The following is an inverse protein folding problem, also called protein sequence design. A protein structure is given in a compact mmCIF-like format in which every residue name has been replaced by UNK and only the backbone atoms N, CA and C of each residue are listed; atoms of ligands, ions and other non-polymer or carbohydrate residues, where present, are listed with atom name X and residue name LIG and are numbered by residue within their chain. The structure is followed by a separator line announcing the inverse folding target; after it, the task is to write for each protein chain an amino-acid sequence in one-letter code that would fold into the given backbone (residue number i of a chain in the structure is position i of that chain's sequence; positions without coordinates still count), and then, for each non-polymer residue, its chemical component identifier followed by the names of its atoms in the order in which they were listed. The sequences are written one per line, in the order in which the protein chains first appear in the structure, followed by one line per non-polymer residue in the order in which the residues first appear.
data_IF_703938842605
#
_entry.id   IF_703938842605
#
_cell.length_a   1.000
_cell.length_b   1.000
_cell.length_c   1.000
_cell.angle_alpha   90.00
_cell.angle_beta   90.00
_cell.angle_gamma   90.00
#
_symmetry.space_group_name_H-M   'P 1'
#
loop_
_entity.id
_entity.type
_entity.pdbx_description
1 polymer ?
#
# COMPACT_ATOMS: atom_id res chain seq x y z
N UNK A 1 -2.04 -8.33 10.63
CA UNK A 1 -2.24 -9.08 9.35
C UNK A 1 -0.78 -9.63 8.62
N UNK A 2 -0.07 -10.45 8.14
CA UNK A 2 0.99 -10.62 7.67
C UNK A 2 1.83 -9.67 6.32
N UNK A 3 2.51 -9.75 6.13
CA UNK A 3 3.41 -8.60 5.20
C UNK A 3 2.89 -9.36 3.75
N UNK A 4 2.52 -8.16 2.92
CA UNK A 4 1.94 -8.75 1.91
C UNK A 4 3.09 -8.95 0.62
N UNK A 5 3.92 -8.02 0.90
CA UNK A 5 5.19 -8.11 0.14
C UNK A 5 6.14 -6.99 0.74
N UNK A 6 7.35 -7.57 0.63
CA UNK A 6 8.55 -6.82 0.71
C UNK A 6 9.29 -6.88 -0.25
N UNK A 7 9.77 -5.00 -0.08
CA UNK A 7 10.76 -4.70 -0.67
C UNK A 7 12.07 -3.63 -0.69
N UNK A 8 13.15 -3.86 -0.96
CA UNK A 8 14.00 -3.32 -0.20
C UNK A 8 14.01 -3.15 1.41
N UNK A 9 13.38 -1.86 2.43
CA UNK A 9 13.01 -1.63 3.25
C UNK A 9 11.69 -1.45 3.97
N UNK A 10 11.06 -1.52 2.86
CA UNK A 10 9.82 -1.82 2.71
C UNK A 10 8.91 -2.83 3.17
N UNK A 11 7.74 -2.82 3.98
CA UNK A 11 6.98 -3.94 4.03
C UNK A 11 5.44 -3.11 3.38
N UNK A 12 4.88 -4.05 2.90
CA UNK A 12 3.87 -3.50 2.26
C UNK A 12 2.35 -4.49 2.44
N UNK A 13 1.22 -4.11 3.39
CA UNK A 13 0.16 -5.19 3.43
C UNK A 13 -1.20 -4.18 3.48
N UNK A 14 -2.02 -5.22 3.69
CA UNK A 14 -3.89 -4.17 3.98
C UNK A 14 -3.72 -4.32 5.48
N UNK A 15 -4.78 -3.32 6.03
CA UNK A 15 -5.60 -3.15 6.82
C UNK A 15 -6.99 -3.56 6.80
N UNK A 16 -7.44 -3.70 7.74
CA UNK A 16 -8.98 -4.95 8.09
C UNK A 16 -9.80 -3.64 7.48
N UNK A 17 -9.66 -2.79 7.05
CA UNK A 17 -11.25 -2.02 6.84
C UNK A 17 -11.43 -2.48 5.30
N UNK A 18 -12.59 -2.66 5.07
CA UNK A 18 -12.74 -2.85 3.97
C UNK A 18 -14.03 -1.64 3.39
N UNK A 19 -14.00 -0.72 4.09
CA UNK A 19 -15.01 0.15 3.72
C UNK A 19 -14.49 0.85 2.84
N UNK A 20 -13.04 1.12 2.84
CA UNK A 20 -12.48 2.43 2.03
C UNK A 20 -12.22 1.55 0.32
N UNK A 21 -12.02 2.77 -0.71
CA UNK A 21 -11.61 2.16 -1.99
C UNK A 21 -10.08 1.47 -1.64
N UNK A 22 -9.41 0.81 -2.85
CA UNK A 22 -8.64 -0.02 -2.68
C UNK A 22 -7.60 0.43 -2.46
N UNK A 23 -6.69 0.06 -1.48
CA UNK A 23 -5.50 1.27 -0.72
C UNK A 23 -4.70 -0.02 -0.96
N UNK A 24 -3.09 0.54 0.11
CA UNK A 24 -2.06 -0.41 0.55
C UNK A 24 -1.14 0.40 1.63
N UNK A 25 -0.72 -0.27 2.49
CA UNK A 25 -0.63 0.09 3.17
C UNK A 25 1.51 0.04 3.56
N UNK A 26 1.97 0.97 3.80
CA UNK A 26 3.57 0.55 4.07
C UNK A 26 4.03 1.18 5.30
N UNK A 27 5.12 0.35 5.79
CA UNK A 27 5.39 0.43 6.95
C UNK A 27 6.96 0.18 6.71
N UNK A 28 7.60 1.24 7.39
CA UNK A 28 9.34 0.94 8.33
C UNK A 28 9.48 1.33 9.53
N UNK A 29 10.29 1.07 10.56
CA UNK A 29 9.97 1.52 11.72
C UNK A 29 10.46 2.87 11.92
N UNK A 30 9.22 3.13 12.84
CA UNK A 30 9.03 4.50 12.81
C UNK A 30 8.41 5.51 11.73
N UNK A 31 7.85 4.37 10.79
CA UNK A 31 7.40 5.28 9.42
C UNK A 31 6.41 4.87 9.05
N UNK A 32 5.77 5.38 8.25
CA UNK A 32 4.28 4.64 8.24
C UNK A 32 3.53 5.94 6.56
N UNK A 33 2.82 5.19 5.61
CA UNK A 33 2.16 5.66 4.73
C UNK A 33 1.10 4.70 4.14
N UNK A 34 0.01 5.55 3.50
CA UNK A 34 -1.15 4.60 2.93
C UNK A 34 -1.15 4.91 1.86
N UNK A 35 -1.21 4.67 0.37
CA UNK A 35 -1.47 4.86 -0.63
C UNK A 35 -3.05 4.59 -1.21
N UNK A 36 -3.54 5.06 -2.12
CA UNK A 36 -5.22 4.54 -3.08
C UNK A 36 -4.21 3.29 -4.15
N UNK A 37 -4.83 2.89 -4.62
CA UNK A 37 -4.52 1.85 -5.43
C UNK A 37 -5.28 2.35 -6.74
N UNK A 38 -6.39 3.27 -6.96
CA UNK A 38 -7.34 3.26 -8.44
C UNK A 38 -7.52 4.80 -8.20
N UNK A 39 -7.20 5.76 -8.52
CA UNK A 39 -5.78 5.72 -9.11
C UNK A 39 -4.91 5.95 -7.69
N UNK A 40 -3.55 5.67 -8.10
CA UNK A 40 -2.60 6.04 -7.09
C UNK A 40 -1.48 7.09 -6.68
N UNK A 41 -2.59 7.28 -5.46
CA UNK A 41 -2.60 8.51 -4.90
C UNK A 41 -1.94 8.88 -3.54
N UNK A 42 -1.25 9.12 -2.97
CA UNK A 42 -0.84 9.23 -1.66
C UNK A 42 -1.89 9.83 -0.44
N UNK A 43 -2.62 8.99 0.98
CA UNK A 43 -3.51 9.28 1.75
C UNK A 43 -3.35 9.73 2.75
N UNK A 44 -2.01 8.78 3.38
CA UNK A 44 -1.39 8.93 4.43
C UNK A 44 0.08 9.38 4.48
N UNK A 45 0.38 9.82 5.60
CA UNK A 45 2.09 9.72 5.56
C UNK A 45 2.35 10.21 7.07
N UNK A 46 3.27 9.65 7.81
CA UNK A 46 4.22 9.72 8.89
C UNK A 46 5.12 9.13 8.36
N UNK A 47 6.42 10.20 9.20
CA UNK A 47 7.96 10.19 8.94
C UNK A 47 8.91 9.75 7.66
N UNK A 48 7.82 9.56 7.03
CA UNK A 48 8.66 9.49 5.42
C UNK A 48 8.96 11.14 5.08
N UNK A 49 10.41 10.49 4.38
CA UNK A 49 10.72 12.08 3.78
C UNK A 49 10.15 11.89 2.29
N UNK A 50 10.17 12.78 1.73
CA UNK A 50 10.15 13.21 0.66
C UNK A 50 10.36 12.17 -0.95
N UNK A 51 11.86 12.22 -0.58
CA UNK A 51 12.56 11.25 -1.66
C UNK A 51 12.09 9.29 -1.06
N UNK A 52 11.34 9.24 0.15
CA UNK A 52 11.28 7.64 0.51
C UNK A 52 9.86 7.57 -0.77
N UNK A 53 9.38 8.64 -0.01
CA UNK A 53 7.90 8.40 -0.97
C UNK A 53 8.08 8.03 -2.29
N UNK A 54 8.84 9.13 -3.00
CA UNK A 54 9.07 9.00 -4.39
C UNK A 54 9.60 7.31 -4.87
N UNK A 55 9.90 7.06 -3.49
CA UNK A 55 10.58 5.56 -4.37
C UNK A 55 9.45 4.56 -3.77
N UNK A 56 8.70 4.64 -2.85
CA UNK A 56 7.57 4.31 -2.02
C UNK A 56 6.54 4.11 -3.63
N UNK A 57 6.38 5.28 -4.13
CA UNK A 57 5.51 5.44 -4.65
C UNK A 57 5.99 4.61 -6.70
N UNK A 58 7.09 4.84 -6.46
CA UNK A 58 7.08 3.87 -7.69
C UNK A 58 7.17 2.67 -7.37
N UNK A 59 7.27 1.93 -6.23
CA UNK A 59 7.30 0.44 -5.84
C UNK A 59 5.75 0.12 -6.29
N UNK A 60 5.16 0.89 -5.66
CA UNK A 60 3.52 1.27 -5.54
C UNK A 60 3.09 0.72 -6.73
N UNK A 61 3.23 1.57 -7.98
CA UNK A 61 3.24 1.32 -9.29
C UNK A 61 3.56 0.67 -10.04
N UNK A 62 4.60 0.16 -9.75
CA UNK A 62 5.31 -1.54 -10.45
C UNK A 62 4.51 -2.27 -9.85
N UNK A 63 4.02 -2.46 -8.58
CA UNK A 63 3.31 -3.78 -8.36
C UNK A 63 1.97 -3.74 -7.98
N UNK A 64 0.93 -2.39 -8.64
CA UNK A 64 -0.29 -2.34 -8.47
C UNK A 64 -1.28 -3.18 -8.83
N UNK A 65 -0.84 -3.84 -10.10
CA UNK A 65 -1.80 -5.20 -10.33
C UNK A 65 -1.70 -6.08 -9.30
N UNK A 66 -0.57 -6.41 -9.01
CA UNK A 66 -0.40 -7.62 -7.69
C UNK A 66 -1.20 -7.09 -6.55
N UNK A 67 -1.07 -5.70 -6.28
CA UNK A 67 -2.14 -5.43 -5.01
C UNK A 67 -3.44 -5.15 -5.10
N UNK A 68 -3.85 -4.67 -6.38
CA UNK A 68 -5.32 -4.90 -6.62
C UNK A 68 -5.85 -6.58 -6.51
N UNK A 69 -5.12 -7.51 -7.24
CA UNK A 69 -5.73 -8.73 -7.22
C UNK A 69 -5.85 -9.53 -5.98
N UNK A 70 -4.87 -9.28 -5.21
CA UNK A 70 -4.98 -9.36 -3.54
C UNK A 70 -5.79 -8.70 -2.82
N UNK A 71 -6.13 -7.38 -2.94
CA UNK A 71 -7.47 -6.84 -2.09
C UNK A 71 -8.52 -7.35 -2.89
N UNK A 72 -8.47 -7.29 -3.78
CA UNK A 72 -10.48 -8.10 -4.03
C UNK A 72 -10.35 -9.79 -3.54
N UNK A 73 -9.57 -10.21 -3.84
CA UNK A 73 -9.74 -11.48 -3.40
C UNK A 73 -9.88 -11.54 -1.74
N UNK A 74 -9.04 -10.50 -0.76
CA UNK A 74 -8.96 -10.25 0.69
C UNK A 74 -10.48 -9.75 0.76
N UNK A 75 -10.71 -8.92 0.16
CA UNK A 75 -12.34 -8.15 0.39
C UNK A 75 -13.42 -8.19 -0.34
N UNK A 76 -13.31 -9.28 -1.10
CA UNK A 76 -14.62 -10.28 -1.77
C UNK A 76 -14.82 -9.21 -2.48
N UNK A 77 -14.22 -8.08 -3.53
CA UNK A 77 -14.08 -7.61 -4.48
C UNK A 77 -15.26 -7.78 -5.53
N UNK A 78 -16.18 -8.68 -5.28
CA UNK A 78 -17.19 -9.57 -6.02
C UNK A 78 -18.18 -8.44 -6.68
N UNK A 79 -17.98 -7.09 -6.22
CA UNK A 79 -18.76 -6.32 -6.25
C UNK A 79 -20.36 -7.27 -6.23
#
# INVERSE_FOLDING_TARGET
MPALLRVRRYRFFYSMEAREPSDIHVAHPGRYAKFWLEPVALAQVRGFRGHELTEIRQIVLQHRQFFLERWYEYFGGTG
#
